data_IF_506180020699
#
_entry.id   IF_506180020699
#
_cell.length_a   1.000
_cell.length_b   1.000
_cell.length_c   1.000
_cell.angle_alpha   90.00
_cell.angle_beta   90.00
_cell.angle_gamma   90.00
#
_symmetry.space_group_name_H-M   'P 1'
#
loop_
_entity.id
_entity.type
_entity.pdbx_description
1 polymer ?
#
# COMPACT_ATOMS: atom_id res chain seq x y z
N UNK A 1 6.71 25.26 -27.19
CA UNK A 1 6.96 24.10 -27.25
C UNK A 1 7.56 23.45 -26.46
N UNK A 2 8.53 23.95 -25.15
CA UNK A 2 8.75 23.72 -24.00
C UNK A 2 7.92 23.04 -23.10
N UNK A 3 7.23 23.76 -22.20
CA UNK A 3 6.00 23.29 -21.71
C UNK A 3 4.93 21.85 -22.16
N UNK A 4 4.59 21.96 -23.17
CA UNK A 4 3.99 20.26 -23.75
C UNK A 4 4.89 19.10 -24.01
N UNK A 5 6.33 19.66 -23.96
CA UNK A 5 7.27 18.56 -23.97
C UNK A 5 7.51 18.01 -22.32
N UNK A 6 7.43 18.63 -21.41
CA UNK A 6 7.28 19.14 -20.08
C UNK A 6 6.21 18.13 -19.42
N UNK A 7 4.82 18.06 -20.06
CA UNK A 7 3.56 17.69 -20.01
C UNK A 7 3.65 16.41 -20.11
N UNK A 8 4.36 15.79 -21.54
CA UNK A 8 4.23 14.98 -21.80
C UNK A 8 4.97 13.74 -21.19
N UNK A 9 6.42 14.06 -21.06
CA UNK A 9 7.60 13.54 -20.03
C UNK A 9 6.83 13.05 -18.52
N UNK A 10 6.37 13.90 -18.15
CA UNK A 10 5.33 14.05 -16.58
C UNK A 10 4.32 12.46 -16.74
N UNK A 11 3.72 12.67 -17.88
CA UNK A 11 2.49 11.73 -18.07
C UNK A 11 2.82 10.38 -18.32
N UNK A 12 3.67 10.31 -19.15
CA UNK A 12 5.21 9.19 -19.46
C UNK A 12 5.49 8.28 -18.05
N UNK A 13 6.10 9.31 -17.41
CA UNK A 13 6.59 9.24 -15.91
C UNK A 13 5.60 8.27 -14.86
N UNK A 14 4.21 9.18 -14.76
CA UNK A 14 3.17 8.74 -14.24
C UNK A 14 2.79 7.53 -14.62
N UNK A 15 2.80 7.00 -15.94
CA UNK A 15 2.40 5.46 -16.23
C UNK A 15 3.11 4.83 -15.88
N UNK A 16 4.52 4.86 -15.66
CA UNK A 16 5.45 3.75 -15.10
C UNK A 16 5.33 3.56 -13.95
N UNK A 17 5.01 4.91 -13.43
CA UNK A 17 4.35 4.64 -11.46
C UNK A 17 3.22 3.67 -11.08
N UNK A 18 2.29 4.10 -12.67
CA UNK A 18 0.67 3.44 -12.37
C UNK A 18 0.86 1.96 -12.59
N UNK A 19 1.84 1.62 -13.60
CA UNK A 19 2.39 0.15 -13.64
C UNK A 19 3.03 -0.49 -12.95
N UNK A 20 4.08 -0.02 -11.85
CA UNK A 20 4.69 -0.40 -10.65
C UNK A 20 3.89 -0.82 -9.69
N UNK A 21 3.08 0.64 -9.28
CA UNK A 21 1.96 0.38 -8.26
C UNK A 21 0.81 -0.61 -8.16
N UNK A 22 0.28 -0.89 -9.46
CA UNK A 22 0.03 -1.84 -10.36
C UNK A 22 0.14 -3.48 -10.12
N UNK A 23 1.66 -3.24 -9.95
CA UNK A 23 1.84 -4.70 -9.70
C UNK A 23 1.97 -5.18 -8.06
N UNK A 24 1.99 -3.89 -7.52
CA UNK A 24 2.34 -3.75 -5.91
C UNK A 24 1.07 -4.03 -5.44
N UNK A 25 0.01 -3.62 -5.77
CA UNK A 25 -1.25 -3.85 -5.75
C UNK A 25 -1.97 -5.03 -5.64
N UNK A 26 -1.70 -5.78 -6.80
CA UNK A 26 -1.83 -7.02 -7.71
C UNK A 26 -1.52 -7.49 -6.50
N UNK A 27 0.00 -7.84 -5.76
CA UNK A 27 0.98 -8.26 -5.18
C UNK A 27 0.12 -8.66 -3.58
N UNK A 28 0.02 -7.10 -3.12
CA UNK A 28 -0.56 -7.56 -2.00
C UNK A 28 -2.11 -7.82 -2.02
N UNK A 29 -2.59 -7.55 -2.72
CA UNK A 29 -4.46 -8.22 -2.99
C UNK A 29 -4.15 -10.14 -3.10
N UNK A 30 -3.18 -10.45 -2.73
CA UNK A 30 -2.93 -11.94 -2.81
C UNK A 30 -2.12 -12.29 -1.46
N UNK A 31 -1.02 -11.50 -0.91
CA UNK A 31 -0.34 -11.64 0.18
C UNK A 31 -0.92 -11.34 1.46
N UNK A 32 -1.52 -10.61 1.18
CA UNK A 32 -2.18 -9.79 2.37
C UNK A 32 -3.10 -11.04 3.65
N UNK A 33 -4.26 -11.57 2.67
CA UNK A 33 -4.84 -12.59 3.27
C UNK A 33 -4.30 -13.88 3.58
N UNK A 34 -2.92 -14.23 2.46
CA UNK A 34 -2.60 -15.52 2.34
C UNK A 34 -1.39 -15.73 3.33
N UNK A 35 -0.47 -14.51 3.47
CA UNK A 35 0.98 -14.76 3.97
C UNK A 35 0.53 -13.74 5.73
N UNK A 36 0.18 -12.36 5.87
CA UNK A 36 0.07 -11.59 6.62
C UNK A 36 -0.89 -12.13 7.76
N UNK A 37 -2.32 -12.57 7.11
CA UNK A 37 -3.65 -12.92 7.64
C UNK A 37 -2.95 -14.02 8.50
N UNK A 38 -1.98 -14.98 8.36
CA UNK A 38 -1.61 -15.86 9.25
C UNK A 38 -0.88 -15.26 10.74
N UNK A 39 -0.55 -13.90 10.71
CA UNK A 39 -0.27 -13.36 12.19
C UNK A 39 -1.53 -13.17 13.10
N UNK A 40 -2.46 -12.44 12.39
CA UNK A 40 -4.11 -12.14 13.08
C UNK A 40 -4.83 -13.83 13.04
N UNK A 41 -4.92 -14.44 11.97
CA UNK A 41 -5.91 -15.60 12.33
C UNK A 41 -5.70 -16.99 12.53
N UNK A 42 -6.03 -17.76 13.05
CA UNK A 42 -5.85 -19.15 13.54
C UNK A 42 -5.33 -19.67 12.36
N UNK A 43 -4.20 -20.26 12.59
CA UNK A 43 -3.10 -21.16 11.70
C UNK A 43 -3.82 -22.19 10.71
N UNK A 44 -5.25 -22.64 11.43
CA UNK A 44 -5.98 -24.02 11.15
C UNK A 44 -6.88 -23.53 9.59
N UNK A 45 -7.36 -22.51 9.54
CA UNK A 45 -7.73 -21.75 8.24
C UNK A 45 -6.79 -21.87 6.92
N UNK A 46 -5.39 -21.96 6.99
CA UNK A 46 -4.70 -21.86 5.75
C UNK A 46 -4.13 -23.27 5.62
N UNK A 47 -4.00 -23.54 4.39
CA UNK A 47 -3.57 -24.46 3.64
C UNK A 47 -1.96 -24.84 4.48
N UNK A 48 -1.59 -26.39 4.86
CA UNK A 48 -0.54 -26.64 5.16
C UNK A 48 0.93 -26.26 4.23
N UNK A 49 0.69 -25.97 3.10
CA UNK A 49 1.69 -25.35 2.38
C UNK A 49 2.00 -23.89 3.00
N UNK A 50 1.09 -23.27 2.98
CA UNK A 50 1.47 -21.24 3.52
C UNK A 50 1.54 -21.70 5.03
N UNK A 51 1.61 -22.45 5.57
CA UNK A 51 1.73 -22.23 6.58
C UNK A 51 3.53 -22.51 7.18
N UNK A 52 3.53 -23.66 6.51
CA UNK A 52 4.82 -24.14 6.53
C UNK A 52 5.97 -23.28 5.26
N UNK A 53 5.26 -22.66 4.44
CA UNK A 53 5.96 -21.12 3.58
C UNK A 53 6.53 -20.46 4.87
N UNK A 54 5.42 -19.85 5.83
CA UNK A 54 5.54 -18.92 6.76
C UNK A 54 6.30 -19.53 7.72
N UNK A 55 6.61 -20.55 8.03
CA UNK A 55 7.58 -20.91 9.22
C UNK A 55 8.75 -21.20 8.46
N UNK A 56 9.29 -21.44 7.48
CA UNK A 56 10.26 -21.13 6.58
C UNK A 56 10.99 -19.78 6.61
N UNK A 57 10.06 -19.05 6.23
CA UNK A 57 10.14 -17.78 6.13
C UNK A 57 10.55 -17.11 7.52
N UNK A 58 10.00 -17.02 8.51
CA UNK A 58 10.07 -16.55 9.84
C UNK A 58 11.86 -17.17 10.19
N UNK A 59 12.36 -18.82 9.94
CA UNK A 59 13.56 -18.90 10.06
C UNK A 59 14.67 -18.28 9.31
N UNK A 60 14.14 -18.42 7.83
CA UNK A 60 15.16 -18.05 7.39
C UNK A 60 15.62 -16.14 7.28
N UNK A 61 14.97 -15.90 7.64
CA UNK A 61 14.25 -14.31 8.09
C UNK A 61 15.11 -13.41 9.36
N UNK A 62 14.37 -15.20 10.17
CA UNK A 62 14.44 -14.10 11.46
C UNK A 62 13.92 -13.49 12.05
N UNK A 63 12.10 -13.29 11.63
CA UNK A 63 11.53 -12.70 11.22
C UNK A 63 10.86 -12.56 12.92
N UNK A 64 10.86 -12.18 14.09
CA UNK A 64 10.01 -12.33 15.39
C UNK A 64 8.64 -11.38 15.49
N UNK A 65 8.61 -10.49 14.81
CA UNK A 65 6.90 -9.78 14.56
C UNK A 65 6.45 -10.52 14.03
N UNK A 66 6.94 -11.47 13.37
CA UNK A 66 5.98 -12.66 12.67
C UNK A 66 5.65 -13.81 13.75
N UNK A 67 6.72 -13.95 14.49
CA UNK A 67 7.09 -15.41 15.47
C UNK A 67 6.33 -15.06 16.63
N UNK A 68 6.03 -14.02 17.72
CA UNK A 68 6.30 -13.49 18.64
C UNK A 68 4.77 -13.18 18.35
N UNK A 69 4.42 -12.29 17.20
CA UNK A 69 3.48 -11.70 17.28
C UNK A 69 2.58 -10.60 18.11
N UNK A 70 3.32 -9.74 18.78
CA UNK A 70 3.51 -8.78 19.28
C UNK A 70 1.84 -7.72 19.18
N UNK A 71 1.05 -7.66 20.13
CA UNK A 71 -0.24 -6.70 19.93
C UNK A 71 -0.45 -5.43 19.15
N UNK A 72 0.61 -4.84 19.03
CA UNK A 72 0.61 -3.64 17.81
C UNK A 72 0.79 -4.25 16.60
N UNK A 73 1.32 -4.98 16.20
CA UNK A 73 2.07 -6.04 14.82
C UNK A 73 0.43 -6.73 14.48
N UNK A 74 -0.11 -7.30 15.45
CA UNK A 74 -1.34 -8.22 15.32
C UNK A 74 -2.78 -6.81 14.73
N UNK A 75 -3.04 -5.73 15.77
CA UNK A 75 -3.76 -4.69 15.07
C UNK A 75 -3.44 -4.18 14.17
N UNK A 76 -2.31 -4.09 13.24
CA UNK A 76 -1.68 -3.20 12.06
C UNK A 76 -2.34 -4.40 10.85
N UNK A 77 -1.88 -5.80 11.15
CA UNK A 77 -2.47 -6.84 10.57
C UNK A 77 -3.81 -6.61 9.64
N UNK A 78 -4.67 -6.42 11.15
CA UNK A 78 -6.08 -6.51 11.09
C UNK A 78 -6.68 -5.11 10.42
N UNK A 79 -5.94 -4.41 10.41
CA UNK A 79 -5.89 -2.98 10.05
C UNK A 79 -6.20 -3.17 8.46
N UNK A 80 -4.61 -3.96 7.79
CA UNK A 80 -4.32 -4.23 6.76
C UNK A 80 -5.57 -5.16 6.26
N UNK A 81 -5.50 -6.16 6.58
CA UNK A 81 -7.03 -7.03 6.02
C UNK A 81 -8.29 -6.50 5.84
N UNK A 82 -8.60 -5.57 6.56
CA UNK A 82 -9.71 -4.66 6.97
C UNK A 82 -10.11 -3.61 5.77
N UNK A 83 -9.02 -2.83 5.40
CA UNK A 83 -8.90 -1.40 4.94
C UNK A 83 -7.86 -1.66 4.13
N UNK A 84 -6.50 -2.00 3.97
CA UNK A 84 -5.96 -1.89 3.04
C UNK A 84 -5.63 -3.29 1.81
N UNK A 85 -6.35 -4.41 2.36
CA UNK A 85 -6.55 -5.12 1.24
C UNK A 85 -7.73 -5.21 0.14
N UNK A 86 -8.91 -5.21 0.57
CA UNK A 86 -10.06 -4.19 -0.12
C UNK A 86 -9.97 -3.22 -1.17
N UNK A 87 -8.77 -2.15 -0.44
CA UNK A 87 -8.12 -0.75 -0.80
C UNK A 87 -7.46 -1.16 -2.45
N UNK A 88 -6.60 -2.22 -1.90
CA UNK A 88 -5.52 -3.11 -2.72
C UNK A 88 -6.25 -3.28 -4.13
N UNK A 89 -7.52 -4.44 -4.26
CA UNK A 89 -8.13 -4.85 -5.15
C UNK A 89 -8.70 -3.55 -5.22
N UNK A 90 -9.52 -3.00 -5.05
CA UNK A 90 -10.08 -1.39 -5.79
C UNK A 90 -9.44 -1.02 -6.40
N UNK A 91 -7.85 -0.87 -6.24
CA UNK A 91 -6.54 0.17 -6.92
C UNK A 91 -6.51 -0.79 -8.34
N UNK A 92 -6.00 -2.12 -8.07
CA UNK A 92 -5.78 -2.93 -9.04
C UNK A 92 -6.93 -2.29 -10.08
N UNK A 93 -8.00 -2.45 -9.94
CA UNK A 93 -9.67 -2.02 -10.55
C UNK A 93 -9.73 -0.92 -11.12
N UNK A 94 -9.50 -0.22 -10.25
CA UNK A 94 -8.55 1.55 -10.70
C UNK A 94 -8.51 2.10 -11.90
N UNK A 95 -6.90 1.01 -11.75
CA UNK A 95 -5.78 1.59 -13.10
C UNK A 95 -6.16 0.18 -14.42
N UNK A 96 -6.99 -0.73 -13.91
CA UNK A 96 -7.39 -1.29 -15.06
C UNK A 96 -8.57 -0.65 -16.13
N UNK A 97 -9.32 0.14 -14.82
CA UNK A 97 -10.39 0.48 -15.60
C UNK A 97 -10.52 1.70 -15.95
N UNK A 98 -9.37 2.95 -15.39
CA UNK A 98 -8.82 4.09 -15.60
C UNK A 98 -10.17 5.28 -14.87
N UNK A 99 -10.18 4.68 -13.57
CA UNK A 99 -11.66 4.95 -13.09
C UNK A 99 -10.49 6.26 -12.05
N UNK A 100 -11.09 8.09 -11.97
CA UNK A 100 -11.07 8.55 -11.30
C UNK A 100 -10.29 8.87 -9.96
N UNK A 101 -11.08 8.16 -9.65
CA UNK A 101 -10.81 7.81 -8.01
C UNK A 101 -9.50 7.18 -7.62
N UNK A 102 -9.17 6.60 -8.53
CA UNK A 102 -7.79 6.14 -8.07
C UNK A 102 -6.66 7.17 -7.29
N UNK A 103 -6.77 7.95 -8.00
CA UNK A 103 -5.79 8.70 -6.84
C UNK A 103 -6.00 9.23 -6.14
N UNK A 104 -7.08 9.13 -5.32
CA UNK A 104 -7.64 9.43 -3.42
C UNK A 104 -7.55 7.71 -2.62
N UNK A 105 -7.99 7.07 -3.34
CA UNK A 105 -7.61 5.65 -2.89
C UNK A 105 -6.13 5.69 -2.39
N UNK A 106 -5.27 5.63 -3.43
CA UNK A 106 -3.72 5.14 -3.65
C UNK A 106 -3.05 6.27 -2.59
N UNK A 107 -3.55 7.51 -2.69
CA UNK A 107 -3.31 8.70 -1.34
C UNK A 107 -3.19 7.78 0.06
N UNK A 108 -5.10 7.23 0.37
CA UNK A 108 -5.05 6.79 1.31
C UNK A 108 -4.41 5.44 1.46
N UNK A 109 -4.05 4.58 0.50
CA UNK A 109 -3.22 3.51 1.08
C UNK A 109 -2.28 3.88 1.60
N UNK A 110 -1.43 4.54 0.57
CA UNK A 110 0.00 5.13 0.83
C UNK A 110 0.51 5.51 2.47
N UNK A 111 -0.45 6.54 2.53
CA UNK A 111 -0.68 7.14 4.07
C UNK A 111 -0.74 6.08 4.91
N UNK A 112 -1.90 5.49 4.87
CA UNK A 112 -1.77 4.08 6.09
C UNK A 112 -0.51 3.22 5.93
N UNK A 113 -0.10 2.70 4.89
CA UNK A 113 0.70 1.52 4.68
C UNK A 113 2.19 2.61 5.17
N UNK A 114 2.75 3.95 5.00
CA UNK A 114 3.64 4.94 5.46
C UNK A 114 3.51 4.93 7.15
N UNK A 115 2.35 4.84 7.64
CA UNK A 115 1.90 5.45 9.14
C UNK A 115 2.59 4.02 9.76
N UNK A 116 1.35 2.47 9.47
CA UNK A 116 2.31 1.39 9.52
C UNK A 116 3.69 0.72 9.41
N UNK A 117 4.20 1.11 8.41
CA UNK A 117 5.35 0.94 8.02
C UNK A 117 6.65 1.53 9.41
N UNK A 118 6.49 2.87 9.46
CA UNK A 118 7.19 3.47 10.26
C UNK A 118 7.16 3.38 11.83
N UNK A 119 5.58 2.61 12.34
CA UNK A 119 5.77 1.95 14.11
C UNK A 119 6.27 0.58 13.48
N UNK A 120 6.63 -0.37 12.83
CA UNK A 120 7.26 -1.35 12.61
C UNK A 120 8.85 -0.83 12.49
N UNK A 121 8.99 -0.20 11.31
CA UNK A 121 10.57 -0.05 11.88
C UNK A 121 11.62 0.90 12.98
N UNK A 122 10.13 1.62 13.46
CA UNK A 122 10.51 1.76 14.54
C UNK A 122 10.81 1.23 15.50
N UNK A 123 9.85 -0.20 15.54
CA UNK A 123 9.98 -1.08 16.63
C UNK A 123 11.33 -2.24 16.39
N UNK A 124 11.44 -2.37 14.96
CA UNK A 124 12.60 -3.42 14.70
C UNK A 124 14.06 -2.53 15.31
N UNK A 125 14.35 -0.88 15.07
CA UNK A 125 14.86 -0.64 15.07
C UNK A 125 15.84 -0.14 16.79
N UNK A 126 14.43 0.12 17.43
CA UNK A 126 14.29 0.38 19.19
C UNK A 126 14.55 -1.26 19.80
N UNK A 127 14.04 -2.08 19.50
CA UNK A 127 14.13 -3.00 19.92
C UNK A 127 15.47 -3.91 19.78
N UNK A 128 16.76 -3.66 19.08
CA UNK A 128 17.75 -4.10 18.67
C UNK A 128 17.93 -5.72 18.23
N UNK A 129 16.35 -6.38 17.75
CA UNK A 129 16.62 -7.36 17.17
C UNK A 129 16.66 -7.29 15.91
N UNK A 130 16.48 -6.42 15.01
CA UNK A 130 16.72 -6.23 13.81
C UNK A 130 17.78 -6.37 12.99
N UNK A 131 17.92 -7.50 12.20
CA UNK A 131 18.80 -7.63 11.39
C UNK A 131 19.00 -7.26 10.03
N UNK A 132 19.97 -7.11 9.23
CA UNK A 132 20.26 -6.24 8.12
C UNK A 132 19.40 -6.53 7.58
N UNK A 133 18.94 -8.35 7.24
CA UNK A 133 18.06 -8.67 6.08
C UNK A 133 16.62 -8.29 6.74
N UNK A 134 16.50 -8.42 7.96
CA UNK A 134 15.23 -8.26 7.86
C UNK A 134 15.02 -6.70 7.33
N UNK A 135 15.40 -5.69 7.68
CA UNK A 135 15.13 -4.74 7.46
C UNK A 135 15.46 -4.22 5.99
N UNK A 136 16.15 -4.96 5.16
CA UNK A 136 16.04 -4.75 3.44
C UNK A 136 14.92 -5.61 2.96
N UNK A 137 14.47 -6.31 3.69
CA UNK A 137 12.75 -6.81 3.54
C UNK A 137 11.68 -5.74 3.94
N UNK A 138 11.72 -5.02 4.84
CA UNK A 138 10.58 -4.16 5.24
C UNK A 138 10.58 -3.00 4.41
N UNK A 139 11.77 -2.55 4.16
CA UNK A 139 12.06 -0.71 3.80
C UNK A 139 11.20 -0.78 2.27
N UNK A 140 11.58 -1.95 1.65
CA UNK A 140 10.64 -1.96 0.59
C UNK A 140 9.24 -1.44 0.27
N UNK A 141 8.64 -1.98 1.03
CA UNK A 141 7.35 -1.96 1.52
C UNK A 141 6.89 -0.12 1.93
N UNK A 142 8.05 0.25 2.98
CA UNK A 142 7.70 2.09 3.04
C UNK A 142 8.25 2.77 1.63
N UNK A 143 9.25 2.54 0.62
CA UNK A 143 9.21 3.08 -0.67
C UNK A 143 7.69 2.94 -1.52
N UNK A 144 7.19 1.34 -1.42
CA UNK A 144 5.89 1.81 -2.28
C UNK A 144 4.90 2.34 -1.69
N UNK A 145 4.22 2.58 -0.17
CA UNK A 145 3.84 3.15 0.38
C UNK A 145 3.82 4.81 0.14
N UNK A 146 5.31 5.07 0.39
CA UNK A 146 5.26 6.68 -0.25
C UNK A 146 5.05 6.62 -1.54
N UNK A 147 5.78 5.93 -2.62
CA UNK A 147 5.56 5.90 -3.98
C UNK A 147 3.64 6.26 -4.00
N UNK A 148 3.15 5.47 -3.77
CA UNK A 148 1.55 5.66 -3.65
C UNK A 148 0.84 6.79 -2.82
N UNK A 149 1.61 7.51 -1.95
CA UNK A 149 0.97 8.11 -1.23
C UNK A 149 1.71 9.41 -2.47
N UNK A 150 2.63 9.48 -2.51
CA UNK A 150 2.99 10.87 -3.39
C UNK A 150 1.64 10.58 -5.05
N UNK A 151 1.80 9.47 -5.79
CA UNK A 151 0.97 9.81 -6.80
C UNK A 151 0.04 10.21 -6.82
N UNK A 152 -1.04 9.89 -5.29
CA UNK A 152 -2.00 10.03 -5.25
C UNK A 152 -2.06 11.72 -4.76
N UNK A 153 -1.22 12.22 -4.29
CA UNK A 153 -1.06 13.95 -4.26
C UNK A 153 -0.86 14.38 -5.42
N UNK A 154 -0.09 14.12 -6.23
CA UNK A 154 -0.27 14.43 -7.73
C UNK A 154 -1.19 14.37 -8.09
N UNK A 155 -2.19 13.44 -7.97
CA UNK A 155 -3.38 13.78 -8.75
C UNK A 155 -4.54 14.38 -8.30
N UNK A 156 -4.48 14.80 -6.80
CA UNK A 156 -5.31 16.17 -6.08
C UNK A 156 -4.64 17.43 -6.94
N UNK A 157 -3.17 17.65 -7.06
CA UNK A 157 -2.69 18.93 -7.29
C UNK A 157 -2.72 19.08 -8.74
N UNK A 158 -3.22 17.76 -9.81
CA UNK A 158 -3.58 18.44 -10.91
C UNK A 158 -5.04 18.49 -11.43
N UNK A 159 -5.92 17.86 -10.43
CA UNK A 159 -7.43 17.79 -10.74
C UNK A 159 -7.57 19.51 -9.16
N UNK A 160 -6.98 20.30 -9.02
CA UNK A 160 -7.24 21.44 -8.26
C UNK A 160 -6.49 22.56 -8.98
N UNK A 161 -5.91 22.59 -10.05
CA UNK A 161 -5.12 23.22 -10.96
C UNK A 161 -6.13 23.40 -12.27
N UNK A 162 -6.32 22.46 -12.40
CA UNK A 162 -7.92 22.53 -13.40
C UNK A 162 -8.89 23.16 -12.57
N UNK A 163 -9.60 23.97 -13.08
CA UNK A 163 -10.85 25.10 -12.95
C UNK A 163 -11.99 23.78 -12.23
N UNK A 164 -12.13 24.01 -10.99
CA UNK A 164 -13.73 23.29 -10.55
C UNK A 164 -14.56 23.34 -11.60
N UNK A 165 -15.01 22.11 -11.79
CA UNK A 165 -16.61 22.37 -12.59
C UNK A 165 -17.46 22.91 -11.58
N UNK A 166 -17.95 23.87 -11.41
CA UNK A 166 -18.76 24.97 -11.09
C UNK A 166 -20.28 23.56 -11.15
N UNK A 167 -20.56 22.80 -10.00
CA UNK A 167 -21.42 21.85 -9.90
C UNK A 167 -22.33 22.20 -8.73
N UNK A 168 -21.80 23.28 -7.71
CA UNK A 168 -22.80 23.87 -6.89
C UNK A 168 -23.65 25.16 -6.86
N UNK A 169 -23.64 25.35 -8.34
CA UNK A 169 -24.79 26.69 -8.88
C UNK A 169 -25.70 26.23 -9.01
N UNK A 170 -27.03 25.27 -9.00
CA UNK A 170 -27.98 25.36 -9.47
C UNK A 170 -29.35 24.39 -8.99
N UNK A 171 -28.84 25.35 -7.41
CA UNK A 171 -30.34 24.95 -6.14
C UNK A 171 -31.11 26.59 -5.91
N UNK A 172 -31.52 27.44 -7.07
CA UNK A 172 -31.85 27.91 -6.18
C UNK A 172 -33.67 27.77 -6.96
N UNK A 173 -35.14 28.09 -6.75
CA UNK A 173 -36.06 28.11 -7.20
C UNK A 173 -36.88 27.50 -7.86
N UNK A 174 -37.90 26.78 -7.68
CA UNK A 174 -39.16 26.60 -7.87
C UNK A 174 -39.82 26.49 -6.38
#
# INVERSE_FOLDING_TARGET
KKKKKKKKKMGAFCKVIDAVLFMYFAFMAVVAPLVDGQMALPGAIFPAFLTDLNRWYIAEFGDYLSAEKPHFVVGLIWHELLLLWPISIANVYAILAGKSWFGTTSMVYGASVVTSMAAILAELIGSGKATEKLLMMYVPFMGFGILSLVRGLVAQSDASSGKRPIVLARRKRA
#
